data_IF_477678165267
#
_entry.id   IF_477678165267
#
_cell.length_a   1.000
_cell.length_b   1.000
_cell.length_c   1.000
_cell.angle_alpha   90.00
_cell.angle_beta   90.00
_cell.angle_gamma   90.00
#
_symmetry.space_group_name_H-M   'P 1'
#
loop_
_entity.id
_entity.type
_entity.pdbx_description
1 polymer ?
#
# COMPACT_ATOMS: atom_id res chain seq x y z
N UNK A 1 -8.73 19.99 3.88
CA UNK A 1 -8.07 18.54 3.62
C UNK A 1 -7.92 17.76 5.08
N UNK A 2 -8.50 16.42 4.61
CA UNK A 2 -8.32 16.13 5.96
C UNK A 2 -7.74 14.30 6.00
N UNK A 3 -6.73 13.95 6.39
CA UNK A 3 -6.04 13.10 6.86
C UNK A 3 -6.75 12.77 7.94
N UNK A 4 -7.47 10.94 7.65
CA UNK A 4 -8.41 10.35 8.79
C UNK A 4 -7.36 9.19 8.92
N UNK A 5 -7.47 8.82 10.28
CA UNK A 5 -6.83 7.69 10.72
C UNK A 5 -7.58 6.54 11.51
N UNK A 6 -7.22 5.92 11.54
CA UNK A 6 -8.00 4.61 12.61
C UNK A 6 -6.87 3.87 13.12
N UNK A 7 -6.39 3.90 14.55
CA UNK A 7 -5.35 2.87 15.10
C UNK A 7 -6.31 1.61 15.37
N UNK A 8 -5.44 0.60 15.41
CA UNK A 8 -6.10 -1.30 15.33
C UNK A 8 -4.30 -1.75 16.18
N UNK A 9 -5.50 -2.05 17.31
CA UNK A 9 -4.52 -3.02 18.19
C UNK A 9 -4.14 -4.44 17.31
N UNK A 10 -2.96 -4.62 18.27
CA UNK A 10 -2.82 -6.44 17.61
C UNK A 10 -3.10 -7.06 18.30
N UNK A 11 -4.07 -8.43 18.26
CA UNK A 11 -5.08 -9.34 18.49
C UNK A 11 -3.95 -10.32 19.51
N UNK A 12 -3.88 -11.19 20.12
CA UNK A 12 -3.57 -11.96 21.01
C UNK A 12 -3.75 -13.29 19.95
N UNK A 13 -3.06 -14.36 19.43
CA UNK A 13 -3.72 -15.20 18.63
C UNK A 13 -3.98 -16.11 19.75
N UNK A 14 -4.29 -16.23 20.92
CA UNK A 14 -5.33 -17.34 21.34
C UNK A 14 -6.93 -16.50 21.74
N UNK A 15 -6.97 -15.24 21.95
CA UNK A 15 -8.07 -14.71 21.96
C UNK A 15 -8.26 -14.30 20.30
N UNK A 16 -7.83 -14.18 19.43
CA UNK A 16 -8.03 -14.21 18.35
C UNK A 16 -9.15 -15.40 17.39
N UNK A 17 -8.81 -16.54 18.24
CA UNK A 17 -9.47 -17.78 18.18
C UNK A 17 -11.09 -17.63 18.15
N UNK A 18 -11.14 -17.13 19.34
CA UNK A 18 -12.75 -16.56 20.16
C UNK A 18 -13.29 -15.65 19.54
N UNK A 19 -12.82 -14.78 18.38
CA UNK A 19 -13.20 -13.91 17.41
C UNK A 19 -14.41 -14.22 16.86
N UNK A 20 -15.82 -13.58 16.96
CA UNK A 20 -16.50 -14.00 15.76
C UNK A 20 -16.64 -12.92 14.26
N UNK A 21 -17.09 -13.28 13.24
CA UNK A 21 -17.22 -12.55 11.99
C UNK A 21 -17.45 -10.69 12.55
N UNK A 22 -17.64 -10.28 13.32
CA UNK A 22 -17.93 -8.81 13.39
C UNK A 22 -16.84 -8.14 14.04
N UNK A 23 -16.33 -8.75 15.15
CA UNK A 23 -14.75 -8.77 15.15
C UNK A 23 -13.84 -8.69 14.35
N UNK A 24 -13.56 -10.26 13.76
CA UNK A 24 -12.87 -10.36 12.76
C UNK A 24 -12.98 -9.23 11.52
N UNK A 25 -13.70 -8.87 11.02
CA UNK A 25 -13.52 -7.81 10.11
C UNK A 25 -13.24 -6.31 10.97
N UNK A 26 -13.64 -6.30 12.32
CA UNK A 26 -13.22 -4.99 12.68
C UNK A 26 -11.78 -4.47 13.03
N UNK A 27 -11.11 -5.91 13.43
CA UNK A 27 -9.65 -5.87 13.41
C UNK A 27 -8.88 -5.90 12.37
N UNK A 28 -9.07 -6.31 11.18
CA UNK A 28 -8.75 -7.16 10.19
C UNK A 28 -8.97 -6.41 8.40
N UNK A 29 -9.91 -6.00 8.86
CA UNK A 29 -10.54 -5.76 7.45
C UNK A 29 -10.57 -3.86 7.60
N UNK A 30 -10.13 -3.46 6.21
CA UNK A 30 -9.93 -2.29 5.77
C UNK A 30 -10.97 -1.78 4.77
N UNK A 31 -12.36 -1.54 4.99
CA UNK A 31 -13.33 -1.80 4.17
C UNK A 31 -13.33 0.22 3.19
N UNK A 32 -12.73 0.88 3.53
CA UNK A 32 -12.91 2.14 3.04
C UNK A 32 -11.65 3.09 3.17
N UNK A 33 -10.85 2.84 2.07
CA UNK A 33 -9.39 3.21 1.53
C UNK A 33 -9.46 4.37 0.77
N UNK A 34 -10.48 4.46 -0.09
CA UNK A 34 -10.72 5.09 -0.90
C UNK A 34 -11.84 6.36 -1.05
N UNK A 35 -12.02 7.43 -0.25
CA UNK A 35 -12.52 8.52 -0.42
C UNK A 35 -12.26 9.68 -0.85
N UNK A 36 -13.23 9.78 -1.98
CA UNK A 36 -12.83 11.44 -2.72
C UNK A 36 -12.29 12.35 -1.78
N UNK A 37 -10.98 13.70 -2.19
CA UNK A 37 -10.53 14.17 -1.60
C UNK A 37 -9.96 14.29 -0.27
N UNK A 38 -9.66 12.36 -0.14
CA UNK A 38 -8.93 12.26 1.42
C UNK A 38 -7.98 11.62 1.42
N UNK A 39 -7.25 11.65 2.38
CA UNK A 39 -6.45 10.08 2.77
C UNK A 39 -6.56 9.45 4.18
N UNK A 40 -7.29 8.38 3.58
CA UNK A 40 -7.82 7.15 4.93
C UNK A 40 -6.06 6.52 5.20
N UNK A 41 -6.02 6.24 6.50
CA UNK A 41 -5.11 5.42 6.50
C UNK A 41 -5.59 4.79 8.17
N UNK A 42 -4.81 3.35 7.99
CA UNK A 42 -4.87 2.50 9.31
C UNK A 42 -3.49 2.46 10.17
N UNK A 43 -2.96 2.84 11.08
CA UNK A 43 -1.82 2.81 11.91
C UNK A 43 -2.14 1.37 12.52
N UNK A 44 -1.26 0.08 12.33
CA UNK A 44 -1.63 -1.13 13.12
C UNK A 44 -0.36 -1.26 13.94
N UNK A 45 -0.71 -1.80 15.12
CA UNK A 45 0.32 -2.02 15.96
C UNK A 45 1.27 -3.25 15.79
N UNK A 46 0.80 -3.95 14.32
CA UNK A 46 1.38 -4.98 14.21
C UNK A 46 2.33 -4.43 13.28
N UNK A 47 3.86 -4.68 13.85
CA UNK A 47 5.00 -3.68 13.31
C UNK A 47 5.32 -2.80 12.57
N UNK A 48 4.26 -1.67 13.66
CA UNK A 48 3.61 -0.37 13.48
C UNK A 48 3.73 0.34 12.06
N UNK A 49 2.81 -0.78 11.14
CA UNK A 49 2.93 -0.48 9.67
C UNK A 49 1.16 0.66 9.44
N UNK A 50 1.54 1.38 8.57
CA UNK A 50 0.41 2.02 7.93
C UNK A 50 0.30 1.66 6.63
N UNK A 51 -1.32 1.33 6.61
CA UNK A 51 -1.85 1.16 5.64
C UNK A 51 -2.58 1.90 4.96
N UNK A 52 -2.58 2.65 3.82
CA UNK A 52 -3.58 3.99 3.64
C UNK A 52 -3.87 3.80 1.85
N UNK A 53 -4.69 4.90 1.69
CA UNK A 53 -5.33 5.14 0.18
C UNK A 53 -5.47 6.78 0.32
N UNK A 54 -4.88 7.36 -0.96
CA UNK A 54 -5.53 9.04 -1.51
C UNK A 54 -6.38 8.69 -2.37
N UNK A 55 -7.68 9.57 -2.66
CA UNK A 55 -7.97 9.63 -3.55
C UNK A 55 -8.23 11.20 -3.93
N UNK A 56 -6.92 11.77 -4.83
CA UNK A 56 -7.67 13.27 -5.02
C UNK A 56 -8.82 13.56 -6.21
N UNK A 57 -9.60 14.00 -6.32
CA UNK A 57 -10.63 14.16 -6.98
C UNK A 57 -10.73 16.11 -7.02
N UNK A 58 -9.39 16.87 -7.82
CA UNK A 58 -9.76 18.18 -8.44
C UNK A 58 -8.95 18.03 -6.69
N UNK A 59 -8.28 17.99 -6.25
CA UNK A 59 -7.69 19.21 -5.32
C UNK A 59 -6.72 18.01 -4.60
N UNK A 60 -5.22 18.76 -4.08
CA UNK A 60 -4.14 18.52 -4.23
C UNK A 60 -4.27 18.08 -2.61
N UNK A 61 -3.81 16.53 -2.41
CA UNK A 61 -4.12 16.12 -0.85
C UNK A 61 -2.68 15.91 -0.35
N UNK A 62 -2.51 16.16 0.67
CA UNK A 62 -1.26 16.40 1.56
C UNK A 62 -1.02 14.96 2.57
N UNK A 63 -0.28 14.26 2.66
CA UNK A 63 -0.29 13.40 3.97
C UNK A 63 0.63 14.03 5.20
N UNK A 64 -0.24 13.97 5.71
CA UNK A 64 -0.17 14.93 7.30
C UNK A 64 0.45 13.63 8.17
N UNK A 65 1.76 14.06 8.92
CA UNK A 65 1.85 13.22 10.18
C UNK A 65 0.54 13.00 11.17
N UNK A 66 0.52 11.99 11.33
CA UNK A 66 -0.60 12.09 12.42
C UNK A 66 -0.34 11.54 13.65
N UNK A 67 -0.89 11.56 15.24
CA UNK A 67 -0.78 11.53 15.69
C UNK A 67 0.68 10.19 16.61
N UNK A 68 0.02 9.43 16.11
CA UNK A 68 0.88 8.19 16.92
C UNK A 68 2.82 7.99 16.34
N UNK A 69 2.64 8.99 15.43
CA UNK A 69 3.95 8.87 14.80
C UNK A 69 4.98 9.63 15.18
N UNK A 70 4.42 10.59 16.32
CA UNK A 70 5.01 11.52 17.10
C UNK A 70 6.31 12.15 16.49
N UNK A 71 6.44 12.55 15.13
CA UNK A 71 7.34 13.45 14.01
C UNK A 71 6.37 14.58 13.36
N UNK A 72 7.59 15.51 12.98
CA UNK A 72 7.32 16.71 12.13
C UNK A 72 6.09 16.11 10.60
N UNK A 73 7.11 14.99 9.97
CA UNK A 73 6.69 14.98 8.94
C UNK A 73 6.33 13.52 8.75
N UNK A 74 5.11 12.80 8.06
CA UNK A 74 5.04 11.73 7.79
C UNK A 74 6.60 10.81 7.55
N UNK A 75 7.20 11.00 7.01
CA UNK A 75 8.27 10.18 6.76
C UNK A 75 9.77 10.22 7.65
N UNK A 76 9.66 11.02 8.57
CA UNK A 76 10.51 11.65 9.11
C UNK A 76 11.49 10.15 9.97
N UNK A 77 11.16 8.97 9.57
CA UNK A 77 11.50 7.80 10.92
C UNK A 77 10.71 6.82 9.74
N UNK A 78 10.18 6.98 8.51
CA UNK A 78 9.00 5.77 7.78
C UNK A 78 9.56 5.88 6.58
N UNK A 79 9.50 4.38 5.45
CA UNK A 79 9.33 4.64 3.91
C UNK A 79 8.06 4.13 3.91
N UNK A 80 7.85 4.62 2.50
CA UNK A 80 6.58 4.43 2.24
C UNK A 80 6.70 3.55 0.50
N UNK A 81 5.97 2.95 -0.06
CA UNK A 81 4.90 2.12 -0.93
C UNK A 81 4.28 2.68 -1.39
N UNK A 82 4.04 2.86 -2.85
CA UNK A 82 2.83 3.73 -3.09
C UNK A 82 2.49 2.70 -4.74
N UNK A 83 1.76 2.17 -4.90
CA UNK A 83 0.86 1.88 -6.44
C UNK A 83 -0.31 2.96 -6.61
N UNK A 84 -0.47 3.20 -8.21
CA UNK A 84 -1.49 4.27 -8.42
C UNK A 84 -2.13 3.12 -9.18
N UNK A 85 -3.50 2.79 -8.51
CA UNK A 85 -4.28 2.00 -8.99
C UNK A 85 -5.79 2.65 -9.95
N UNK A 86 -5.57 4.00 -9.90
CA UNK A 86 -6.22 4.77 -10.72
C UNK A 86 -5.80 5.49 -11.95
N UNK A 87 -6.34 6.47 -12.73
CA UNK A 87 -5.92 7.22 -13.14
C UNK A 87 -4.64 8.16 -13.39
N UNK A 88 -4.00 8.53 -14.30
CA UNK A 88 -2.42 9.23 -14.14
C UNK A 88 -2.55 10.20 -12.94
N UNK A 89 -1.43 10.49 -12.04
CA UNK A 89 -1.40 11.48 -11.17
C UNK A 89 -0.01 11.16 -10.81
N UNK A 90 0.39 12.22 -9.88
CA UNK A 90 1.51 12.85 -9.53
C UNK A 90 1.69 12.78 -8.33
N UNK A 91 2.70 11.97 -7.88
CA UNK A 91 3.58 12.17 -5.72
C UNK A 91 4.81 13.36 -6.11
N UNK A 92 4.20 14.04 -5.44
CA UNK A 92 5.19 15.08 -4.83
C UNK A 92 5.99 14.36 -3.42
N UNK A 93 7.10 14.83 -3.32
CA UNK A 93 8.18 14.26 -2.11
C UNK A 93 9.36 15.40 -1.84
N UNK A 94 8.73 16.54 -1.26
CA UNK A 94 9.59 17.66 -1.16
C UNK A 94 9.76 18.13 -2.42
N UNK A 95 11.27 18.54 -3.00
CA UNK A 95 11.12 19.10 -4.22
C UNK A 95 11.06 18.14 -5.26
N UNK A 96 11.13 16.43 -5.11
CA UNK A 96 10.86 15.87 -6.45
C UNK A 96 9.19 15.29 -6.42
N UNK A 97 9.18 14.93 -7.40
CA UNK A 97 7.74 15.02 -8.48
C UNK A 97 7.96 13.58 -9.26
N UNK A 98 6.93 12.81 -9.17
CA UNK A 98 6.88 11.16 -9.90
C UNK A 98 5.40 11.21 -10.13
N UNK A 99 5.20 11.07 -11.66
CA UNK A 99 4.23 11.08 -12.30
C UNK A 99 4.01 9.15 -12.12
N UNK A 100 3.10 8.90 -11.88
CA UNK A 100 2.59 7.59 -12.12
C UNK A 100 1.54 7.59 -13.05
N UNK A 101 1.62 6.25 -13.17
CA UNK A 101 0.31 5.68 -14.75
C UNK A 101 -0.08 4.51 -13.85
N UNK A 102 -1.17 3.75 -13.91
CA UNK A 102 -1.89 3.00 -13.82
C UNK A 102 -1.02 1.14 -13.39
N UNK A 103 -1.16 0.83 -12.44
CA UNK A 103 -0.33 -0.08 -12.24
C UNK A 103 1.17 0.61 -12.23
N UNK A 104 1.62 1.64 -11.71
CA UNK A 104 3.19 1.88 -11.59
C UNK A 104 3.66 2.15 -9.96
N UNK A 105 4.77 2.10 -9.44
CA UNK A 105 4.67 1.92 -7.96
C UNK A 105 5.57 3.16 -8.13
N UNK A 106 6.35 3.81 -6.59
CA UNK A 106 7.17 4.89 -6.23
C UNK A 106 7.47 4.37 -4.72
N UNK A 107 8.48 4.22 -4.19
CA UNK A 107 9.26 4.38 -3.29
C UNK A 107 10.03 5.44 -2.65
N UNK A 108 9.57 5.79 -1.39
CA UNK A 108 9.73 6.62 -1.23
C UNK A 108 10.78 6.41 -0.10
N UNK A 109 11.82 6.99 0.42
CA UNK A 109 12.52 7.14 1.77
C UNK A 109 12.35 7.49 2.39
N UNK A 110 13.33 7.64 3.91
CA UNK A 110 12.61 7.84 5.08
C UNK A 110 13.28 9.55 4.87
N UNK A 111 12.50 10.44 5.30
CA UNK A 111 13.01 11.75 5.16
C UNK A 111 12.19 12.95 5.74
N UNK A 112 12.67 14.49 6.39
CA UNK A 112 11.13 15.62 6.70
C UNK A 112 11.28 16.31 5.60
N UNK A 113 10.07 15.77 5.03
CA UNK A 113 9.45 16.11 3.72
C UNK A 113 8.04 16.23 3.63
N UNK A 114 7.37 17.30 3.12
CA UNK A 114 5.77 16.80 2.92
C UNK A 114 5.42 16.17 1.69
N UNK A 115 4.58 15.03 1.29
CA UNK A 115 4.16 14.46 0.34
C UNK A 115 3.00 15.04 0.42
N UNK A 116 2.65 14.89 -1.50
CA UNK A 116 1.42 15.47 -1.93
C UNK A 116 1.11 14.55 -2.76
N UNK A 117 -0.27 14.29 -3.22
CA UNK A 117 -0.86 13.35 -3.87
C UNK A 117 -1.88 14.18 -4.78
N UNK A 118 -2.04 14.28 -6.51
CA UNK A 118 -2.90 15.19 -7.41
C UNK A 118 -3.01 14.27 -8.52
N UNK A 119 -4.07 14.09 -8.85
CA UNK A 119 -4.65 13.44 -10.08
C UNK A 119 -4.66 14.51 -10.73
N UNK A 120 -3.56 13.94 -12.30
CA UNK A 120 -4.02 14.70 -13.95
C UNK A 120 -5.24 15.02 -14.39
N UNK A 121 -6.46 14.03 -14.38
CA UNK A 121 -7.58 14.29 -14.69
C UNK A 121 -8.53 13.92 -13.03
N UNK A 122 -10.10 14.77 -13.49
CA UNK A 122 -10.38 15.06 -12.03
C UNK A 122 -11.59 13.94 -12.63
N UNK A 123 -12.08 13.73 -13.80
CA UNK A 123 -12.99 12.46 -14.32
C UNK A 123 -12.08 11.07 -14.03
N UNK A 124 -11.16 11.40 -14.13
CA UNK A 124 -10.44 9.96 -14.36
C UNK A 124 -9.48 9.68 -12.86
N UNK A 125 -9.60 9.90 -11.67
CA UNK A 125 -8.72 10.30 -11.10
C UNK A 125 -7.83 9.34 -10.28
N UNK A 126 -6.19 9.33 -10.06
CA UNK A 126 -5.56 8.59 -9.47
C UNK A 126 -6.25 8.03 -8.36
N UNK A 127 -5.92 7.14 -7.95
CA UNK A 127 -5.87 5.64 -6.77
C UNK A 127 -4.80 5.72 -6.13
N UNK A 128 -3.75 6.37 -5.31
CA UNK A 128 -2.57 6.04 -4.53
C UNK A 128 -3.35 5.22 -3.38
N UNK A 129 -3.23 3.99 -3.76
CA UNK A 129 -2.67 2.95 -2.19
C UNK A 129 -1.08 2.61 -2.28
N UNK A 130 -1.02 2.96 -0.22
CA UNK A 130 -0.03 2.79 0.04
C UNK A 130 0.48 2.25 1.47
N UNK A 131 1.52 1.64 1.08
CA UNK A 131 1.76 1.11 2.77
C UNK A 131 3.12 1.60 3.42
N UNK A 132 3.31 1.79 4.50
CA UNK A 132 4.04 2.57 5.07
C UNK A 132 4.63 1.90 6.15
N UNK A 133 6.30 1.67 6.50
CA UNK A 133 6.98 0.97 7.56
C UNK A 133 7.93 2.33 8.27
N UNK A 134 8.63 1.66 9.29
CA UNK A 134 9.59 2.24 10.19
C UNK A 134 11.03 2.09 9.18
N UNK A 135 11.55 3.14 9.06
CA UNK A 135 12.74 2.98 8.00
C UNK A 135 13.98 3.28 9.55
N UNK A 136 15.05 2.47 9.47
CA UNK A 136 16.20 2.91 10.41
C UNK A 136 17.08 3.06 9.48
N UNK A 137 17.16 3.57 7.96
CA UNK A 137 18.26 3.70 7.04
C UNK A 137 17.21 4.89 6.01
N UNK A 138 18.10 5.66 5.80
CA UNK A 138 17.25 6.62 4.53
C UNK A 138 18.22 5.63 2.98
N UNK A 139 17.16 5.47 1.96
CA UNK A 139 17.38 4.91 0.54
C UNK A 139 16.64 5.65 -0.43
N UNK A 140 16.97 5.98 -1.45
CA UNK A 140 16.59 7.11 -2.43
C UNK A 140 15.08 6.58 -2.99
N UNK A 141 14.77 7.37 -3.67
CA UNK A 141 13.30 7.51 -3.94
C UNK A 141 13.57 7.14 -6.00
N UNK A 142 12.73 6.02 -5.52
CA UNK A 142 12.41 5.73 -7.04
C UNK A 142 11.32 5.30 -7.17
N UNK A 143 10.36 5.80 -8.84
CA UNK A 143 9.38 5.10 -9.28
C UNK A 143 10.05 3.96 -10.10
N UNK A 144 8.93 2.87 -9.84
CA UNK A 144 9.32 1.37 -10.52
C UNK A 144 8.04 0.77 -11.39
N UNK A 145 7.95 0.55 -12.65
CA UNK A 145 7.28 0.14 -13.54
C UNK A 145 7.09 -1.47 -13.76
N UNK A 146 5.95 -1.79 -14.54
CA UNK A 146 5.92 -3.13 -14.09
C UNK A 146 7.33 -3.95 -15.17
N UNK A 147 8.28 -2.94 -16.50
CA UNK A 147 9.05 -3.15 -16.78
C UNK A 147 9.95 -3.71 -15.99
N UNK A 148 10.61 -3.11 -14.97
CA UNK A 148 11.69 -3.15 -13.71
C UNK A 148 11.08 -4.53 -13.12
N UNK A 149 9.84 -4.60 -12.50
CA UNK A 149 9.52 -6.02 -11.81
C UNK A 149 10.64 -7.36 -12.12
N UNK A 150 10.63 -7.85 -11.10
CA UNK A 150 10.98 -9.38 -11.12
C UNK A 150 9.75 -10.16 -11.24
N UNK A 151 9.58 -10.78 -12.64
CA UNK A 151 8.40 -11.39 -12.49
C UNK A 151 8.35 -12.87 -12.43
N UNK A 152 7.44 -13.96 -11.80
CA UNK A 152 7.54 -14.91 -11.08
C UNK A 152 5.83 -15.19 -11.94
N UNK A 153 5.83 -16.29 -12.71
CA UNK A 153 4.41 -16.51 -13.16
C UNK A 153 4.67 -18.44 -12.05
N UNK A 154 3.11 -18.24 -11.54
CA UNK A 154 2.60 -19.25 -10.57
C UNK A 154 1.59 -20.27 -11.20
N UNK A 155 1.34 -21.07 -10.94
CA UNK A 155 0.24 -21.77 -10.46
C UNK A 155 0.13 -21.84 -12.78
N UNK A 156 -1.34 -22.96 -12.60
CA UNK A 156 -1.73 -23.10 -13.54
C UNK A 156 -3.13 -23.04 -14.43
N UNK A 157 -4.20 -22.99 -15.12
CA UNK A 157 -5.05 -23.05 -15.81
C UNK A 157 -6.26 -23.96 -14.86
N UNK A 158 -5.64 -25.14 -15.35
CA UNK A 158 -5.86 -26.57 -14.82
C UNK A 158 -6.64 -26.17 -12.96
N UNK A 159 -5.54 -25.82 -12.56
CA UNK A 159 -5.53 -25.30 -11.10
C UNK A 159 -6.59 -23.77 -10.66
N UNK A 160 -6.81 -23.04 -11.61
CA UNK A 160 -7.53 -21.82 -11.94
C UNK A 160 -6.87 -20.94 -10.94
N UNK A 161 -5.73 -21.09 -10.71
CA UNK A 161 -4.38 -20.18 -10.29
C UNK A 161 -3.50 -19.69 -11.17
N UNK A 162 -3.68 -19.73 -12.32
CA UNK A 162 -2.46 -19.47 -13.37
C UNK A 162 -2.20 -17.56 -12.89
N UNK A 163 -1.32 -16.96 -12.33
CA UNK A 163 -0.59 -15.66 -11.89
C UNK A 163 0.62 -15.21 -12.44
N UNK A 164 0.88 -14.15 -12.52
CA UNK A 164 1.86 -13.42 -12.61
C UNK A 164 2.25 -12.75 -11.12
N UNK A 165 3.25 -13.18 -10.46
CA UNK A 165 3.76 -12.19 -9.33
C UNK A 165 4.33 -10.75 -9.63
N UNK A 166 3.93 -10.14 -9.97
CA UNK A 166 5.26 -8.56 -10.20
C UNK A 166 5.72 -8.03 -9.38
N UNK A 167 7.00 -8.66 -8.56
CA UNK A 167 7.73 -8.09 -7.58
C UNK A 167 8.46 -6.78 -7.94
N UNK A 168 7.93 -5.34 -7.47
CA UNK A 168 8.33 -3.88 -7.77
C UNK A 168 9.34 -3.55 -6.65
N UNK A 169 8.40 -3.31 -5.61
CA UNK A 169 9.26 -2.99 -4.14
C UNK A 169 9.68 -4.11 -3.07
N UNK A 170 11.18 -4.88 -4.15
CA UNK A 170 11.86 -5.70 -3.41
C UNK A 170 13.24 -5.72 -3.67
N UNK A 171 14.19 -6.06 -2.90
CA UNK A 171 15.45 -5.96 -2.54
C UNK A 171 16.10 -6.01 -4.15
N UNK A 172 15.89 -7.62 -5.05
CA UNK A 172 16.14 -7.35 -6.35
C UNK A 172 15.59 -6.23 -7.64
N UNK A 173 15.10 -5.57 -6.75
CA UNK A 173 14.68 -4.23 -7.67
C UNK A 173 15.25 -3.13 -7.12
N UNK A 174 15.05 -2.55 -5.97
CA UNK A 174 15.60 -1.76 -5.12
C UNK A 174 16.00 -1.72 -3.97
N UNK A 175 16.87 -1.09 -3.23
CA UNK A 175 16.74 -1.16 -1.54
C UNK A 175 15.52 -0.69 -0.83
N UNK A 176 15.53 -0.96 0.12
CA UNK A 176 14.34 -1.11 1.23
C UNK A 176 14.54 -1.42 2.82
N UNK A 177 13.96 -0.73 3.81
CA UNK A 177 14.34 -1.28 5.03
C UNK A 177 13.58 -2.53 5.37
N UNK A 178 12.71 -2.33 5.67
CA UNK A 178 11.17 -3.64 5.80
C UNK A 178 10.49 -3.60 4.58
N UNK A 179 9.85 -2.63 3.93
CA UNK A 179 8.99 -2.80 2.97
C UNK A 179 9.11 -3.65 1.85
N UNK A 180 8.54 -4.50 1.85
CA UNK A 180 8.11 -5.15 0.08
C UNK A 180 6.62 -4.84 -0.41
N UNK A 181 6.87 -4.57 -1.75
CA UNK A 181 5.43 -5.00 -2.08
C UNK A 181 5.69 -5.32 -3.87
N UNK A 182 4.42 -5.74 -4.13
CA UNK A 182 4.53 -6.60 -5.05
C UNK A 182 2.83 -6.66 -5.82
N UNK A 183 2.51 -6.85 -6.92
CA UNK A 183 1.21 -6.73 -7.52
C UNK A 183 1.15 -8.16 -7.80
N UNK A 184 -0.01 -9.38 -7.78
CA UNK A 184 -0.44 -10.41 -8.53
C UNK A 184 -1.23 -10.19 -9.41
N UNK A 185 -1.50 -10.61 -10.76
CA UNK A 185 -2.54 -10.28 -11.59
C UNK A 185 -2.82 -11.63 -12.06
N UNK A 186 -3.99 -11.88 -11.96
CA UNK A 186 -4.35 -13.26 -11.99
C UNK A 186 -4.95 -13.23 -13.49
N UNK A 187 -4.43 -14.53 -14.48
CA UNK A 187 -4.59 -14.58 -15.82
C UNK A 187 -6.41 -15.17 -15.91
N UNK A 188 -6.76 -15.06 -17.14
CA UNK A 188 -8.25 -15.03 -17.30
C UNK A 188 -8.35 -16.59 -16.93
N UNK A 189 -9.55 -16.96 -15.93
CA UNK A 189 -9.73 -18.29 -15.78
C UNK A 189 -9.27 -18.65 -14.28
N UNK A 190 -8.56 -17.68 -13.82
CA UNK A 190 -8.30 -17.79 -12.49
C UNK A 190 -8.49 -17.38 -11.42
N UNK A 191 -8.71 -17.66 -10.48
CA UNK A 191 -10.17 -17.30 -9.42
C UNK A 191 -9.51 -16.95 -7.80
N UNK A 192 -8.23 -17.67 -7.78
CA UNK A 192 -7.60 -17.62 -6.65
C UNK A 192 -5.68 -17.39 -6.48
N UNK A 193 -5.46 -17.00 -5.83
CA UNK A 193 -3.76 -16.66 -5.81
C UNK A 193 -3.11 -17.01 -4.23
N UNK A 194 -4.20 -17.31 -3.27
CA UNK A 194 -3.88 -17.54 -1.74
C UNK A 194 -3.34 -19.07 -1.90
N UNK A 195 -2.08 -18.71 -1.39
CA UNK A 195 -1.34 -20.15 -1.06
C UNK A 195 -2.02 -20.62 -0.03
N UNK A 196 -1.23 -22.13 0.27
CA UNK A 196 -2.39 -22.80 1.62
C UNK A 196 -2.36 -21.66 2.84
N UNK A 197 -3.34 -21.40 3.39
CA UNK A 197 -3.67 -20.22 4.62
C UNK A 197 -2.41 -20.63 5.58
N UNK A 198 -1.21 -19.67 6.28
CA UNK A 198 0.02 -19.46 6.79
C UNK A 198 -0.04 -18.51 7.67
N UNK A 199 0.69 -18.49 8.32
CA UNK A 199 0.96 -17.16 9.40
C UNK A 199 2.57 -16.80 8.86
N UNK A 200 3.13 -15.60 9.63
CA UNK A 200 4.32 -15.65 9.77
C UNK A 200 5.13 -14.99 11.36
N UNK A 201 6.20 -15.40 11.68
CA UNK A 201 6.31 -15.20 13.38
C UNK A 201 6.80 -13.59 13.06
N UNK A 202 7.28 -12.68 12.55
CA UNK A 202 8.05 -12.00 12.54
C UNK A 202 7.62 -10.66 11.13
N UNK A 203 6.73 -10.95 10.88
CA UNK A 203 6.20 -10.04 9.67
C UNK A 203 4.65 -9.99 9.72
N UNK A 204 4.32 -8.91 9.33
CA UNK A 204 2.48 -8.37 9.08
C UNK A 204 2.43 -8.66 7.43
N UNK A 205 1.31 -8.05 6.61
CA UNK A 205 0.84 -8.75 5.58
C UNK A 205 -0.38 -8.19 5.22
N UNK A 206 -0.61 -6.85 4.32
CA UNK A 206 -1.30 -6.43 4.14
C UNK A 206 -2.03 -6.66 2.09
N UNK A 207 -3.07 -7.12 2.33
CA UNK A 207 -3.38 -7.69 0.89
C UNK A 207 -4.79 -7.05 0.45
N UNK A 208 -4.65 -5.83 -0.89
CA UNK A 208 -5.19 -4.90 -1.24
C UNK A 208 -5.73 -5.66 -2.37
N UNK A 209 -7.20 -5.96 -2.66
CA UNK A 209 -7.98 -6.49 -3.85
C UNK A 209 -8.22 -5.10 -4.33
N UNK A 210 -8.42 -4.67 -5.81
CA UNK A 210 -8.60 -4.57 -6.91
C UNK A 210 -9.22 -4.83 -8.25
N UNK A 211 -10.03 -4.32 -8.94
CA UNK A 211 -10.34 -4.64 -10.25
C UNK A 211 -10.80 -5.96 -9.93
N UNK A 212 -12.30 -5.86 -9.23
CA UNK A 212 -12.85 -7.16 -8.47
C UNK A 212 -13.90 -6.90 -9.57
N UNK A 213 -14.45 -8.17 -10.22
CA UNK A 213 -16.06 -7.80 -10.79
C UNK A 213 -17.11 -7.59 -10.17
N UNK A 214 -18.19 -6.68 -10.47
CA UNK A 214 -19.34 -6.57 -9.29
C UNK A 214 -20.20 -7.65 -9.50
#
# INVERSE_FOLDING_TARGET
MKTNYEIRYAAHPEDAKSYDTTRIRRDFLIEKIFVPNEVNMVYSMYDRMVVGGALPVGEVLTLEAIDPLKAPFFLTRREMGIYNVGGPGIVKAGDAEFELDYKEALYLGSGDRVVTFESKDATHPAKFYFNSLTAHRNYPDRKVTKADAVVAEMGSLEGSNHRNINKMLVNQVLPTCQLQMGMTELAPGSVWNTMPAHVHSRRMEAYFYFEIPE
#
